data_IF_184507521835
#
_entry.id   IF_184507521835
#
_cell.length_a   1.000
_cell.length_b   1.000
_cell.length_c   1.000
_cell.angle_alpha   90.00
_cell.angle_beta   90.00
_cell.angle_gamma   90.00
#
_symmetry.space_group_name_H-M   'P 1'
#
loop_
_entity.id
_entity.type
_entity.pdbx_description
1 polymer ?
#
# COMPACT_ATOMS: atom_id res chain seq x y z
N UNK A 1 41.66 -24.35 -8.17
CA UNK A 1 39.99 -24.59 -7.83
C UNK A 1 39.26 -24.16 -9.17
N UNK A 2 38.50 -25.31 -9.75
CA UNK A 2 37.33 -25.22 -11.20
C UNK A 2 36.66 -24.17 -10.85
N UNK A 3 36.82 -23.42 -12.13
CA UNK A 3 35.68 -22.39 -12.28
C UNK A 3 34.35 -22.71 -12.35
N UNK A 4 33.84 -23.85 -12.16
CA UNK A 4 32.16 -24.03 -11.94
C UNK A 4 32.16 -23.51 -10.36
N UNK A 5 33.12 -24.07 -9.25
CA UNK A 5 33.03 -24.19 -7.73
C UNK A 5 33.22 -22.65 -7.76
N UNK A 6 34.13 -21.62 -8.42
CA UNK A 6 34.00 -20.13 -7.88
C UNK A 6 32.37 -19.41 -8.13
N UNK A 7 32.11 -19.91 -9.06
CA UNK A 7 30.93 -19.55 -10.14
C UNK A 7 29.90 -20.09 -8.76
N UNK A 8 29.44 -20.74 -8.17
CA UNK A 8 28.54 -21.08 -7.45
C UNK A 8 28.81 -20.64 -6.02
N UNK A 9 29.84 -20.83 -6.04
CA UNK A 9 30.01 -20.20 -4.56
C UNK A 9 30.35 -18.92 -4.38
N UNK A 10 30.64 -17.83 -5.24
CA UNK A 10 30.60 -16.49 -5.14
C UNK A 10 29.58 -15.48 -5.80
N UNK A 11 29.78 -16.24 -7.45
CA UNK A 11 28.48 -15.58 -7.99
C UNK A 11 27.55 -15.71 -7.79
N UNK A 12 26.79 -16.50 -7.53
CA UNK A 12 25.46 -17.14 -7.33
C UNK A 12 25.01 -16.39 -6.18
N UNK A 13 25.64 -16.18 -4.81
CA UNK A 13 24.95 -15.54 -4.06
C UNK A 13 25.15 -13.99 -4.27
N UNK A 14 25.59 -13.58 -4.83
CA UNK A 14 25.91 -11.90 -4.90
C UNK A 14 25.07 -11.85 -6.13
N UNK A 15 24.67 -12.48 -7.17
CA UNK A 15 22.92 -12.33 -7.97
C UNK A 15 22.12 -12.20 -7.20
N UNK A 16 21.69 -13.64 -6.46
CA UNK A 16 20.77 -13.52 -5.42
C UNK A 16 20.54 -12.02 -4.47
N UNK A 17 21.87 -11.92 -4.18
CA UNK A 17 21.51 -10.67 -3.04
C UNK A 17 21.47 -9.11 -4.17
N UNK A 18 21.17 -9.33 -5.39
CA UNK A 18 21.23 -8.12 -6.70
C UNK A 18 19.23 -8.26 -6.70
N UNK A 19 19.03 -9.64 -6.80
CA UNK A 19 17.76 -9.73 -7.03
C UNK A 19 16.82 -9.22 -5.44
N UNK A 20 17.17 -9.94 -4.80
CA UNK A 20 16.35 -9.31 -3.53
C UNK A 20 16.38 -7.84 -3.34
N UNK A 21 17.77 -7.11 -3.22
CA UNK A 21 17.93 -5.56 -3.40
C UNK A 21 16.97 -4.93 -4.30
N UNK A 22 16.75 -5.52 -5.94
CA UNK A 22 15.76 -4.83 -6.95
C UNK A 22 15.03 -5.19 -6.38
N UNK A 23 14.30 -6.03 -5.84
CA UNK A 23 13.04 -6.60 -5.67
C UNK A 23 12.68 -5.55 -4.54
N UNK A 24 13.17 -5.78 -3.47
CA UNK A 24 13.10 -4.86 -2.26
C UNK A 24 12.75 -3.57 -2.94
N UNK A 25 13.38 -2.55 -3.69
CA UNK A 25 13.75 -1.29 -4.22
C UNK A 25 12.25 -1.46 -5.00
N UNK A 26 11.87 -2.20 -6.03
CA UNK A 26 10.49 -2.17 -6.87
C UNK A 26 9.26 -2.28 -5.85
N UNK A 27 9.49 -2.78 -4.48
CA UNK A 27 8.26 -2.79 -3.82
C UNK A 27 8.05 -1.79 -2.92
N UNK A 28 8.62 -1.03 -2.78
CA UNK A 28 8.44 0.30 -2.08
C UNK A 28 7.14 0.95 -3.09
N UNK A 29 6.11 1.43 -2.15
CA UNK A 29 4.86 2.05 -2.60
C UNK A 29 5.33 3.63 -2.35
N UNK A 30 5.52 4.48 -3.45
CA UNK A 30 5.96 5.95 -3.32
C UNK A 30 5.00 6.60 -2.24
N UNK A 31 5.87 7.36 -1.39
CA UNK A 31 4.89 8.30 -0.41
C UNK A 31 3.86 8.75 -0.56
N UNK A 32 3.75 9.74 -1.85
CA UNK A 32 2.60 10.24 -2.46
C UNK A 32 1.62 9.08 -3.13
N UNK A 33 1.79 7.66 -3.30
CA UNK A 33 0.67 7.13 -3.46
C UNK A 33 0.23 6.64 -2.28
N UNK A 34 0.81 6.52 -1.49
CA UNK A 34 0.76 5.78 -0.03
C UNK A 34 -0.43 6.94 0.65
N UNK A 35 0.18 7.76 0.52
CA UNK A 35 -0.84 9.41 1.20
C UNK A 35 -2.36 9.35 0.33
N UNK A 36 -2.25 9.35 -1.03
CA UNK A 36 -4.04 8.89 -2.15
C UNK A 36 -4.41 7.68 -1.24
N UNK A 37 -3.99 6.24 -1.11
CA UNK A 37 -4.60 5.20 -0.58
C UNK A 37 -4.90 5.60 0.39
N UNK A 38 -4.48 6.11 1.89
CA UNK A 38 -5.10 6.48 3.13
C UNK A 38 -6.04 7.50 2.88
N UNK A 39 -6.14 8.71 2.25
CA UNK A 39 -7.11 9.48 1.87
C UNK A 39 -8.23 8.56 0.85
N UNK A 40 -8.10 7.77 0.12
CA UNK A 40 -9.11 6.40 -0.49
C UNK A 40 -9.90 6.19 0.81
N UNK A 41 -8.96 5.30 1.65
CA UNK A 41 -9.72 4.73 2.71
C UNK A 41 -10.55 5.35 3.36
N UNK A 42 -9.65 6.80 3.88
CA UNK A 42 -10.61 7.61 4.73
C UNK A 42 -11.86 8.21 4.60
N UNK A 43 -12.32 7.99 2.91
CA UNK A 43 -13.28 8.34 2.22
C UNK A 43 -13.91 7.00 2.80
N UNK A 44 -13.53 5.43 2.35
CA UNK A 44 -14.19 4.63 1.80
C UNK A 44 -14.94 4.27 3.44
N UNK A 45 -14.48 4.51 4.63
CA UNK A 45 -14.44 3.91 6.21
C UNK A 45 -15.52 4.26 6.64
N UNK A 46 -15.67 5.91 5.44
CA UNK A 46 -17.64 6.58 5.88
C UNK A 46 -18.37 5.73 5.99
N UNK A 47 -18.35 5.31 4.74
CA UNK A 47 -19.51 4.34 3.94
C UNK A 47 -19.97 3.17 4.92
N UNK A 48 -21.23 3.47 5.32
CA UNK A 48 -21.80 2.46 6.47
C UNK A 48 -21.98 1.20 5.37
N UNK A 49 -21.54 0.00 6.18
CA UNK A 49 -22.02 -1.41 5.64
C UNK A 49 -21.08 -1.70 4.96
N UNK A 50 -19.66 -1.37 4.24
CA UNK A 50 -18.63 -1.70 3.48
C UNK A 50 -18.56 -2.60 3.70
N UNK A 51 -18.65 -3.96 2.74
CA UNK A 51 -18.68 -5.40 3.35
C UNK A 51 -17.17 -5.83 2.55
N UNK A 52 -16.36 -4.76 2.33
CA UNK A 52 -15.14 -5.00 2.05
C UNK A 52 -14.22 -3.87 1.50
N UNK A 53 -13.60 -3.42 2.21
CA UNK A 53 -12.90 -2.40 1.92
C UNK A 53 -11.90 -2.21 0.72
N UNK A 54 -11.33 -3.10 0.51
CA UNK A 54 -10.21 -2.99 -0.07
C UNK A 54 -11.36 -2.96 -1.81
N UNK A 55 -12.25 -3.56 -1.93
CA UNK A 55 -13.38 -3.77 -3.40
C UNK A 55 -13.80 -2.04 -3.32
N UNK A 56 -14.36 -1.38 -2.45
CA UNK A 56 -14.96 -0.10 -2.37
C UNK A 56 -13.64 0.53 -2.30
N UNK A 57 -12.65 0.58 -2.33
CA UNK A 57 -11.29 1.68 -2.20
C UNK A 57 -11.50 1.35 -3.99
N UNK A 58 -10.97 -0.29 -4.25
CA UNK A 58 -11.07 -0.11 -5.75
C UNK A 58 -12.01 0.05 -6.70
N UNK A 59 -13.21 0.09 -6.53
CA UNK A 59 -14.50 0.76 -6.88
C UNK A 59 -14.17 2.44 -6.96
N UNK A 60 -13.98 3.06 -5.97
CA UNK A 60 -14.01 4.27 -5.41
C UNK A 60 -12.68 4.55 -6.67
N UNK A 61 -11.36 4.26 -6.96
CA UNK A 61 -10.96 4.24 -8.06
C UNK A 61 -11.20 4.16 -9.52
N UNK A 62 -11.71 3.22 -9.76
CA UNK A 62 -12.37 2.52 -11.27
C UNK A 62 -13.38 4.07 -11.17
N UNK A 63 -14.22 4.29 -10.47
CA UNK A 63 -14.76 5.36 -10.97
C UNK A 63 -14.55 6.35 -10.81
N UNK A 64 -13.14 6.98 -10.42
CA UNK A 64 -12.54 8.11 -10.25
C UNK A 64 -11.69 8.42 -12.03
N UNK A 65 -11.81 6.63 -12.44
CA UNK A 65 -11.36 6.77 -14.06
C UNK A 65 -12.07 6.69 -15.03
N UNK A 66 -12.91 8.24 -15.14
CA UNK A 66 -13.54 8.56 -16.00
C UNK A 66 -13.10 8.96 -17.29
N UNK A 67 -14.07 8.71 -18.66
CA UNK A 67 -13.53 8.52 -20.20
C UNK A 67 -12.48 9.64 -20.30
N UNK A 68 -12.81 10.87 -20.11
CA UNK A 68 -12.07 12.08 -20.11
C UNK A 68 -10.90 12.22 -18.81
N UNK A 69 -10.28 10.92 -17.85
CA UNK A 69 -9.42 11.26 -17.06
C UNK A 69 -8.18 11.48 -17.95
N UNK A 70 -7.18 12.56 -17.46
CA UNK A 70 -6.09 12.49 -18.07
C UNK A 70 -4.88 11.82 -17.45
N UNK A 71 -4.93 11.06 -16.45
CA UNK A 71 -4.28 10.43 -15.43
C UNK A 71 -5.59 9.07 -15.03
N UNK A 72 -5.31 7.71 -15.93
CA UNK A 72 -6.18 7.01 -14.98
C UNK A 72 -5.31 6.13 -14.19
N UNK A 73 -5.98 6.13 -12.71
CA UNK A 73 -5.10 5.65 -12.20
C UNK A 73 -5.56 4.13 -11.85
N UNK A 74 -4.45 2.96 -11.84
CA UNK A 74 -4.29 1.19 -11.66
C UNK A 74 -4.97 1.02 -9.96
N UNK A 75 -5.52 0.39 -9.78
CA UNK A 75 -5.20 0.25 -8.39
C UNK A 75 -4.26 -1.10 -8.13
N UNK A 76 -3.46 0.03 -7.72
CA UNK A 76 -2.62 -0.74 -6.84
C UNK A 76 -2.67 -1.89 -5.50
N UNK A 77 -2.34 -2.47 -5.52
CA UNK A 77 -2.95 -4.14 -4.29
C UNK A 77 -2.05 -3.76 -3.00
N UNK A 78 -0.85 -3.61 -3.33
CA UNK A 78 0.30 -3.18 -2.39
C UNK A 78 -0.15 -2.10 -1.37
N UNK A 79 -0.35 -0.85 -2.54
CA UNK A 79 -0.95 0.59 -1.36
C UNK A 79 -2.16 0.03 -0.60
N UNK A 80 -2.74 -0.62 -1.20
CA UNK A 80 -4.20 -0.63 -0.32
C UNK A 80 -3.76 -1.75 0.78
N UNK A 81 -3.16 -2.47 0.82
CA UNK A 81 -2.50 -3.77 1.26
C UNK A 81 -1.87 -3.32 3.19
N UNK A 82 -0.91 -2.12 2.26
CA UNK A 82 -0.07 -1.24 3.78
C UNK A 82 -1.31 -0.59 4.46
N UNK A 83 -1.94 -0.02 4.22
CA UNK A 83 -3.59 1.06 4.90
C UNK A 83 -3.85 -0.04 5.72
N UNK A 84 -4.40 -0.92 4.87
CA UNK A 84 -5.69 -1.94 5.71
C UNK A 84 -4.63 -3.11 6.55
N UNK A 85 -3.73 -3.02 6.11
CA UNK A 85 -2.81 -3.84 7.62
C UNK A 85 -2.09 -2.91 8.53
N UNK A 86 -2.40 -1.76 8.38
CA UNK A 86 -2.10 -0.49 9.13
C UNK A 86 -3.05 -0.33 9.79
N UNK A 87 -4.28 -0.49 9.54
CA UNK A 87 -5.88 -0.41 10.08
C UNK A 87 -6.48 -1.43 10.97
N UNK A 88 -5.72 -2.24 10.50
CA UNK A 88 -6.15 -3.78 11.43
C UNK A 88 -5.50 -3.78 12.51
N UNK A 89 -4.41 -3.31 13.15
CA UNK A 89 -3.42 -3.28 14.07
C UNK A 89 -3.80 -2.42 15.27
N UNK A 90 -4.67 -1.31 14.37
CA UNK A 90 -5.71 -0.14 15.48
C UNK A 90 -6.51 -0.58 16.41
N UNK A 91 -6.04 -0.34 17.94
CA UNK A 91 -7.11 -0.63 18.87
C UNK A 91 -8.51 0.16 18.47
N UNK A 92 -9.52 -0.54 19.16
CA UNK A 92 -10.84 -0.41 18.49
C UNK A 92 -11.44 1.12 19.05
N UNK A 93 -10.59 1.89 19.90
CA UNK A 93 -11.11 3.72 19.87
C UNK A 93 -10.41 4.29 19.01
N UNK A 94 -9.38 3.94 18.25
CA UNK A 94 -8.76 4.23 17.49
C UNK A 94 -9.17 4.17 15.99
N UNK A 95 -10.22 2.93 15.89
CA UNK A 95 -11.22 2.40 14.46
C UNK A 95 -11.93 3.16 14.58
N UNK A 96 -12.43 3.87 16.01
CA UNK A 96 -14.32 4.48 16.10
C UNK A 96 -14.12 5.86 15.17
N UNK A 97 -12.68 6.46 15.83
CA UNK A 97 -12.35 7.92 14.76
C UNK A 97 -11.58 8.25 13.52
N UNK A 98 -11.79 6.94 13.37
CA UNK A 98 -11.51 6.93 11.61
C UNK A 98 -12.47 7.00 11.02
N UNK A 99 -13.96 6.72 11.32
CA UNK A 99 -15.30 7.57 11.03
C UNK A 99 -15.35 9.10 10.88
N UNK A 100 -15.31 9.73 12.00
CA UNK A 100 -15.51 10.61 12.47
C UNK A 100 -15.06 11.88 11.75
N UNK A 101 -14.15 11.51 11.50
CA UNK A 101 -13.14 12.81 10.78
C UNK A 101 -11.68 12.51 9.91
N UNK A 102 -12.25 12.85 8.76
CA UNK A 102 -11.49 12.74 7.80
C UNK A 102 -9.89 12.93 7.87
N UNK A 103 -9.56 14.20 8.20
CA UNK A 103 -8.22 14.80 8.63
C UNK A 103 -7.75 13.66 9.83
N UNK A 104 -8.18 13.17 10.61
CA UNK A 104 -8.11 12.81 11.86
C UNK A 104 -7.90 11.32 11.32
N UNK A 105 -8.38 10.55 10.06
CA UNK A 105 -8.49 9.39 9.64
C UNK A 105 -6.84 9.59 9.07
N UNK A 106 -6.49 10.15 8.33
CA UNK A 106 -5.43 10.57 7.84
C UNK A 106 -4.57 11.00 8.21
N UNK A 107 -4.45 11.57 9.50
CA UNK A 107 -3.32 11.54 10.38
C UNK A 107 -2.99 10.41 11.45
N UNK A 108 -3.48 9.68 11.75
CA UNK A 108 -3.73 8.46 12.35
C UNK A 108 -2.91 7.36 11.55
N UNK A 109 -3.63 7.29 10.63
CA UNK A 109 -3.08 6.20 9.49
C UNK A 109 -1.76 6.80 9.43
N UNK A 110 -1.50 7.44 8.68
CA UNK A 110 -0.10 7.93 7.82
C UNK A 110 1.11 8.21 9.77
N UNK A 111 0.63 8.52 10.38
CA UNK A 111 1.52 8.26 11.49
C UNK A 111 1.88 6.49 12.06
N UNK A 112 1.36 5.71 12.03
CA UNK A 112 1.30 4.85 11.70
C UNK A 112 1.71 3.65 11.08
N UNK A 113 2.15 4.60 9.57
CA UNK A 113 2.64 3.63 8.53
C UNK A 113 4.65 4.30 8.25
N UNK A 114 4.69 5.57 9.34
CA UNK A 114 5.94 6.24 9.35
C UNK A 114 6.43 5.67 10.88
N UNK A 115 6.04 4.59 11.08
CA UNK A 115 7.09 3.91 12.24
C UNK A 115 6.99 2.75 12.07
#
# INVERSE_FOLDING_TARGET
>A
MNKRNALIKFILPVIILAAIMGYMSLSRVESQEQAYYVAVYCQVVKTPDTPSYRDAMRAMIDAGNSDYALDRKKFNLRAADNVLNTVSKLTDAQRSMLKDNATACRQLISAKMAG
#
